data_IF_184142420789
#
_entry.id   IF_184142420789
#
_cell.length_a   1.000
_cell.length_b   1.000
_cell.length_c   1.000
_cell.angle_alpha   90.00
_cell.angle_beta   90.00
_cell.angle_gamma   90.00
#
_symmetry.space_group_name_H-M   'P 1'
#
loop_
_entity.id
_entity.type
_entity.pdbx_description
1 polymer ?
#
# COMPACT_ATOMS: atom_id res chain seq x y z
N UNK A 1 -11.20 -17.64 0.12
CA UNK A 1 -11.15 -16.01 -0.34
C UNK A 1 -12.03 -15.48 -1.27
N UNK A 2 -12.16 -16.43 -2.33
CA UNK A 2 -13.16 -16.07 -3.69
C UNK A 2 -14.65 -16.01 -3.12
N UNK A 3 -15.07 -17.01 -2.12
CA UNK A 3 -16.08 -17.10 -2.16
C UNK A 3 -16.47 -15.97 -1.00
N UNK A 4 -15.66 -15.32 -0.47
CA UNK A 4 -15.75 -13.82 0.56
C UNK A 4 -15.99 -12.45 -0.18
N UNK A 5 -15.25 -12.72 -1.10
CA UNK A 5 -15.29 -11.75 -2.18
C UNK A 5 -16.26 -11.91 -3.12
N UNK A 6 -16.96 -13.23 -3.27
CA UNK A 6 -18.71 -13.22 -3.94
C UNK A 6 -19.40 -13.03 -2.79
N UNK A 7 -19.12 -12.91 -1.55
CA UNK A 7 -20.52 -12.56 -0.65
C UNK A 7 -19.49 -11.32 -0.14
N UNK A 8 -19.01 -9.80 -1.22
CA UNK A 8 -19.35 -9.06 -0.92
C UNK A 8 -18.27 -8.16 0.30
N UNK A 9 -17.37 -9.01 0.33
CA UNK A 9 -16.35 -8.64 1.14
C UNK A 9 -14.97 -8.74 0.75
N UNK A 10 -14.52 -7.03 0.97
CA UNK A 10 -13.10 -6.61 0.61
C UNK A 10 -11.77 -7.59 1.36
N UNK A 11 -10.65 -7.94 0.35
CA UNK A 11 -9.51 -8.46 0.87
C UNK A 11 -8.32 -7.72 0.58
N UNK A 12 -7.65 -7.17 1.58
CA UNK A 12 -6.66 -6.46 1.74
C UNK A 12 -5.61 -7.72 1.91
N UNK A 13 -4.55 -7.15 1.17
CA UNK A 13 -2.91 -7.50 2.04
C UNK A 13 -2.74 -6.51 2.94
N UNK A 14 -2.12 -7.00 4.12
CA UNK A 14 -1.03 -6.26 5.06
C UNK A 14 0.14 -6.27 5.14
N UNK A 15 0.22 -5.53 5.73
CA UNK A 15 2.33 -5.43 5.77
C UNK A 15 2.79 -5.37 4.99
N UNK A 16 2.17 -4.69 3.24
CA UNK A 16 3.16 -4.78 2.68
C UNK A 16 4.46 -4.12 2.44
N UNK A 17 5.50 -5.09 1.86
CA UNK A 17 6.86 -4.54 1.97
C UNK A 17 7.77 -5.52 3.38
N UNK A 18 7.14 -6.04 3.93
CA UNK A 18 7.56 -6.69 5.42
C UNK A 18 7.60 -8.17 5.34
N UNK A 19 8.34 -8.76 5.94
CA UNK A 19 8.05 -10.20 5.54
C UNK A 19 8.25 -10.92 4.39
N UNK A 20 6.78 -11.98 4.58
CA UNK A 20 6.43 -12.41 3.40
C UNK A 20 5.70 -11.73 2.30
N UNK A 21 6.44 -10.33 2.01
CA UNK A 21 5.81 -9.58 0.70
C UNK A 21 6.03 -10.23 -0.86
N UNK A 22 5.43 -11.34 -0.89
CA UNK A 22 5.70 -11.59 -2.33
C UNK A 22 4.57 -11.07 -3.99
N UNK A 23 5.15 -10.74 -4.26
CA UNK A 23 4.67 -10.26 -6.07
C UNK A 23 3.58 -11.42 -6.23
N UNK A 24 4.01 -12.51 -5.93
CA UNK A 24 3.55 -13.53 -6.25
C UNK A 24 2.10 -13.66 -5.59
N UNK A 25 1.58 -13.49 -4.57
CA UNK A 25 0.67 -13.25 -4.07
C UNK A 25 -0.36 -12.19 -4.56
N UNK A 26 -0.44 -11.16 -5.32
CA UNK A 26 -0.75 -10.24 -6.06
C UNK A 26 -1.37 -10.77 -7.02
N UNK A 27 -0.34 -11.86 -7.77
CA UNK A 27 -1.10 -12.64 -8.78
C UNK A 27 -1.97 -13.58 -8.54
N UNK A 28 -1.85 -14.43 -7.23
CA UNK A 28 -2.65 -15.48 -6.65
C UNK A 28 -3.89 -15.42 -6.53
N UNK A 29 -3.76 -14.40 -5.38
CA UNK A 29 -5.14 -14.05 -4.84
C UNK A 29 -5.87 -12.63 -5.48
N UNK A 30 -7.50 -13.00 -5.33
CA UNK A 30 -8.26 -11.35 -5.24
C UNK A 30 -8.00 -10.52 -4.35
N UNK A 31 -6.81 -9.98 -4.61
CA UNK A 31 -7.07 -8.40 -3.59
C UNK A 31 -7.81 -7.55 -3.83
N UNK A 32 -8.00 -6.19 -3.14
CA UNK A 32 -8.69 -5.31 -4.13
C UNK A 32 -8.15 -4.20 -3.29
N UNK A 33 -7.40 -4.46 -1.90
CA UNK A 33 -6.60 -3.39 -1.28
C UNK A 33 -5.12 -3.64 -0.79
N UNK A 34 -4.24 -2.59 -1.02
CA UNK A 34 -2.96 -3.05 -0.42
C UNK A 34 -2.37 -2.48 0.62
N UNK A 35 -2.11 -2.40 1.61
CA UNK A 35 -1.61 -1.75 2.97
C UNK A 35 0.00 -1.48 3.15
N UNK A 36 0.48 -0.27 2.53
CA UNK A 36 1.90 -0.42 3.07
C UNK A 36 2.02 0.25 4.11
N UNK A 37 2.95 -0.76 4.55
CA UNK A 37 3.55 -0.68 5.92
C UNK A 37 4.15 0.51 6.89
N UNK A 38 4.34 0.60 8.06
CA UNK A 38 4.85 2.08 8.33
C UNK A 38 6.30 2.07 8.42
N UNK A 39 7.44 0.78 8.14
CA UNK A 39 8.39 1.00 7.92
C UNK A 39 8.56 1.73 6.88
N UNK A 40 8.11 1.91 6.00
CA UNK A 40 8.46 2.47 4.59
C UNK A 40 7.58 3.71 4.32
N UNK A 41 6.27 4.36 4.85
CA UNK A 41 5.92 5.50 5.31
C UNK A 41 6.58 6.26 6.17
N UNK A 42 7.12 5.63 7.08
CA UNK A 42 7.88 6.97 7.86
C UNK A 42 8.87 7.46 7.81
N UNK A 43 9.00 8.95 7.73
CA UNK A 43 9.99 9.57 6.65
C UNK A 43 10.36 9.58 5.17
N UNK A 44 8.85 9.49 4.64
CA UNK A 44 9.28 9.11 3.25
C UNK A 44 8.94 9.94 2.27
N UNK A 45 8.95 11.16 3.12
CA UNK A 45 9.50 12.69 3.03
C UNK A 45 10.92 12.70 2.74
N UNK A 46 11.49 12.27 3.18
CA UNK A 46 12.95 12.55 3.49
C UNK A 46 14.27 11.59 3.08
N UNK A 47 13.42 10.25 3.32
CA UNK A 47 14.37 9.48 3.09
C UNK A 47 14.17 8.41 1.45
N UNK A 48 15.41 8.93 0.38
CA UNK A 48 14.80 8.50 -0.84
C UNK A 48 14.49 7.01 -1.16
N UNK A 49 15.54 6.34 -0.48
CA UNK A 49 14.81 4.85 -0.28
C UNK A 49 13.23 4.64 -0.23
N UNK A 50 13.07 4.89 1.15
CA UNK A 50 11.49 4.88 1.30
C UNK A 50 10.34 5.44 -0.01
N UNK A 51 11.14 6.58 -0.05
CA UNK A 51 10.24 7.62 -1.17
C UNK A 51 10.28 6.65 -2.50
N UNK A 52 11.50 6.01 -3.04
CA UNK A 52 11.53 5.35 -4.56
C UNK A 52 10.50 3.90 -4.31
N UNK A 53 10.62 3.04 -2.89
CA UNK A 53 9.89 2.10 -3.03
C UNK A 53 8.74 2.16 -3.06
N UNK A 54 7.89 3.19 -1.90
CA UNK A 54 6.74 3.43 -2.20
C UNK A 54 6.00 3.98 -3.71
N UNK A 55 6.88 5.03 -4.33
CA UNK A 55 6.60 5.12 -5.22
C UNK A 55 6.17 3.78 -6.56
N UNK A 56 7.17 3.47 -6.47
CA UNK A 56 7.09 1.48 -6.98
C UNK A 56 6.10 0.99 -6.43
N UNK A 57 5.35 0.73 -5.32
CA UNK A 57 4.05 -0.01 -5.26
C UNK A 57 3.36 0.72 -5.22
N UNK A 58 2.90 2.09 -5.14
CA UNK A 58 2.06 2.94 -5.58
C UNK A 58 1.88 2.58 -7.23
N UNK A 59 3.22 2.88 -8.10
CA UNK A 59 2.31 2.59 -9.55
C UNK A 59 2.00 1.15 -9.85
N UNK A 60 2.88 -0.07 -9.07
CA UNK A 60 2.35 -1.50 -9.30
C UNK A 60 0.79 -1.24 -8.55
N UNK A 61 0.49 -1.04 -8.02
CA UNK A 61 -0.89 -1.02 -7.45
C UNK A 61 -2.05 -0.18 -8.38
N UNK A 62 -1.96 0.84 -8.99
CA UNK A 62 -2.37 1.59 -10.24
C UNK A 62 -2.64 0.63 -11.26
N UNK A 63 -1.40 -0.07 -11.84
CA UNK A 63 -1.46 -0.71 -12.24
C UNK A 63 -2.49 -2.08 -12.57
N UNK A 64 -2.40 -2.46 -11.20
CA UNK A 64 -3.28 -3.52 -10.40
C UNK A 64 -4.56 -3.85 -10.26
N UNK A 65 -4.80 -1.80 -10.20
CA UNK A 65 -6.38 -1.47 -10.00
C UNK A 65 -6.32 -1.82 -8.58
N UNK A 66 -5.59 -1.91 -7.87
CA UNK A 66 -5.47 -1.84 -6.10
C UNK A 66 -5.42 -0.76 -5.53
N UNK A 67 -6.51 -0.44 -4.57
CA UNK A 67 -6.95 0.61 -3.85
C UNK A 67 -5.41 0.61 -2.87
N UNK A 68 -4.85 1.63 -2.29
CA UNK A 68 -3.64 1.65 -1.38
C UNK A 68 -4.02 2.10 -0.24
N UNK A 69 -3.81 2.10 0.74
CA UNK A 69 -3.79 2.61 2.01
C UNK A 69 -2.13 2.77 2.82
N UNK A 70 -2.04 3.54 3.13
CA UNK A 70 -0.70 4.18 3.95
C UNK A 70 -1.36 3.94 4.98
N UNK A 71 0.15 3.32 5.59
CA UNK A 71 -0.01 2.92 7.50
C UNK A 71 0.92 3.89 8.30
N UNK A 72 0.66 4.03 9.33
CA UNK A 72 1.78 5.06 10.32
C UNK A 72 1.96 5.99 9.79
N UNK A 73 1.33 7.26 8.88
CA UNK A 73 1.81 8.37 8.71
C UNK A 73 1.05 9.13 9.91
N UNK A 74 2.49 9.78 10.59
CA UNK A 74 2.66 10.85 11.47
C UNK A 74 2.41 12.03 11.55
N UNK A 75 2.93 12.46 9.78
CA UNK A 75 2.92 13.97 9.85
C UNK A 75 2.20 14.56 8.72
N UNK A 76 2.57 15.73 8.74
CA UNK A 76 1.78 16.67 7.14
C UNK A 76 2.54 16.26 6.03
N UNK A 77 3.73 15.97 5.93
CA UNK A 77 4.78 15.74 4.87
C UNK A 77 4.91 14.35 4.36
N UNK A 78 4.44 13.46 5.24
CA UNK A 78 4.79 11.92 4.60
C UNK A 78 3.28 11.93 4.04
N UNK A 79 2.07 12.31 4.56
CA UNK A 79 0.88 12.78 4.15
C UNK A 79 0.92 13.17 2.73
N UNK A 80 1.20 14.40 2.52
CA UNK A 80 1.46 14.99 1.30
C UNK A 80 2.49 14.64 0.24
N UNK A 81 3.59 13.65 0.73
CA UNK A 81 4.43 12.56 -0.23
C UNK A 81 3.24 11.71 -0.67
N UNK A 82 2.43 11.03 0.16
CA UNK A 82 1.50 10.25 -0.30
C UNK A 82 0.61 10.56 -0.95
N UNK A 83 -0.37 11.79 -0.92
CA UNK A 83 -1.07 12.29 -1.56
C UNK A 83 -0.68 12.38 -2.92
N UNK A 84 0.73 13.40 -3.17
CA UNK A 84 1.16 13.54 -4.58
C UNK A 84 1.35 12.77 -5.22
N UNK A 85 1.88 11.35 -5.10
CA UNK A 85 2.11 10.08 -5.12
C UNK A 85 0.63 9.09 -5.81
N UNK A 86 -0.49 9.93 -5.21
CA UNK A 86 -2.28 8.93 -5.69
C UNK A 86 -1.91 7.76 -4.69
N UNK A 87 -1.96 8.48 -3.56
CA UNK A 87 -2.07 7.32 -2.25
C UNK A 87 -3.04 8.14 -1.16
N UNK A 88 -4.43 8.83 -1.53
CA UNK A 88 -5.33 9.36 -0.97
C UNK A 88 -5.73 8.86 0.43
N UNK A 89 -5.18 7.69 0.77
CA UNK A 89 -5.73 6.96 2.36
C UNK A 89 -4.70 6.53 2.88
N UNK A 90 -4.83 7.31 3.90
CA UNK A 90 -3.78 7.08 5.09
C UNK A 90 -4.50 6.83 6.85
N UNK A 91 -4.33 5.87 7.25
CA UNK A 91 -4.25 5.27 9.14
C UNK A 91 -2.92 5.51 9.68
N UNK A 92 -3.27 6.70 10.58
CA UNK A 92 -2.09 7.07 11.52
C UNK A 92 -2.41 8.51 12.13
#
# INVERSE_FOLDING_TARGET
>A
MQQLVGAGLRIAIDDFGTGYSSLSYLKQFPFQILKIDRAFVRHVDSDERNAAIVTAVLQMAQQLQLRVVAEGVETEAERAFLAHHGCPEAQG
#
